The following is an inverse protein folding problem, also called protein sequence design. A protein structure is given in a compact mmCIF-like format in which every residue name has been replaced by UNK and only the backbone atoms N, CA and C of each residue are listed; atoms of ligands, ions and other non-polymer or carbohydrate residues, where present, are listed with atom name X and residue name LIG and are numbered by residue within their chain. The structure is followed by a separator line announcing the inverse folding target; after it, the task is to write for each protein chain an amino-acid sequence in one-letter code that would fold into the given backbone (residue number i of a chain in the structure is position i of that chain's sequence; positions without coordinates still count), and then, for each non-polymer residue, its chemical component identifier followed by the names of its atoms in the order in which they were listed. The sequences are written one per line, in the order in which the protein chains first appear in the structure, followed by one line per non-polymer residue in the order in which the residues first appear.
data_IF_444862898772
#
_entry.id   IF_444862898772
#
_cell.length_a   1.000
_cell.length_b   1.000
_cell.length_c   1.000
_cell.angle_alpha   90.00
_cell.angle_beta   90.00
_cell.angle_gamma   90.00
#
_symmetry.space_group_name_H-M   'P 1'
#
loop_
_entity.id
_entity.type
_entity.pdbx_description
1 polymer ?
#
# COMPACT_ATOMS: atom_id res chain seq x y z
N UNK A 1 15.81 14.54 -50.03
CA UNK A 1 16.22 14.41 -48.53
C UNK A 1 14.87 14.29 -47.94
N UNK A 2 14.61 13.03 -47.02
CA UNK A 2 13.68 12.04 -47.14
C UNK A 2 12.97 13.00 -45.61
N UNK A 3 11.59 12.99 -45.48
CA UNK A 3 11.01 13.45 -44.41
C UNK A 3 10.71 12.07 -43.67
N UNK A 4 11.42 10.71 -44.23
CA UNK A 4 11.26 9.47 -43.19
C UNK A 4 12.52 9.25 -42.15
N UNK A 5 13.61 10.42 -42.09
CA UNK A 5 14.39 10.14 -41.32
C UNK A 5 14.02 10.82 -40.08
N UNK A 6 13.25 11.09 -39.95
CA UNK A 6 12.82 12.25 -38.78
C UNK A 6 11.81 11.33 -37.84
N UNK A 7 11.37 10.27 -38.37
CA UNK A 7 10.38 9.55 -37.68
C UNK A 7 11.04 7.93 -37.09
N UNK A 8 12.61 7.96 -37.57
CA UNK A 8 13.50 6.73 -36.76
C UNK A 8 14.68 7.36 -35.94
N UNK A 9 14.53 8.51 -35.26
CA UNK A 9 15.54 9.30 -34.69
C UNK A 9 14.97 10.44 -33.71
N UNK A 10 14.60 10.07 -32.70
CA UNK A 10 14.29 10.97 -30.89
C UNK A 10 13.67 10.22 -29.93
N UNK A 11 13.97 9.47 -29.00
CA UNK A 11 13.23 9.49 -27.88
C UNK A 11 14.75 8.39 -27.28
N UNK A 12 15.67 8.59 -26.91
CA UNK A 12 16.19 7.09 -25.81
C UNK A 12 14.92 6.24 -25.18
N UNK A 13 14.81 5.72 -25.91
CA UNK A 13 14.09 4.42 -24.90
C UNK A 13 15.29 4.01 -23.61
N UNK A 14 14.94 4.70 -23.01
CA UNK A 14 15.52 4.61 -21.45
C UNK A 14 14.79 3.24 -21.09
N UNK A 15 15.44 1.94 -21.47
CA UNK A 15 14.88 0.72 -21.24
C UNK A 15 15.33 0.50 -19.75
N UNK A 16 14.32 1.16 -19.03
CA UNK A 16 14.05 0.84 -17.90
C UNK A 16 14.45 -0.20 -17.05
N UNK A 17 16.28 -0.49 -17.06
CA UNK A 17 16.63 -1.99 -16.75
C UNK A 17 16.16 -2.27 -15.53
N UNK A 18 15.29 -3.68 -15.41
CA UNK A 18 14.35 -3.98 -13.64
C UNK A 18 15.38 -3.59 -12.75
N UNK A 19 15.05 -2.24 -11.80
CA UNK A 19 15.80 -2.64 -10.85
C UNK A 19 15.61 -4.01 -9.50
N UNK A 20 16.74 -4.23 -9.86
CA UNK A 20 16.55 -5.58 -8.35
C UNK A 20 16.68 -4.95 -7.10
N UNK A 21 15.48 -5.95 -6.74
CA UNK A 21 14.50 -5.47 -5.33
C UNK A 21 15.27 -5.67 -4.89
N UNK A 22 15.67 -4.27 -3.53
CA UNK A 22 15.90 -4.33 -2.55
C UNK A 22 15.41 -4.34 -1.31
N UNK A 23 15.34 -5.41 -0.28
CA UNK A 23 14.70 -5.25 1.01
C UNK A 23 14.88 -3.78 1.79
N UNK A 24 16.22 -3.30 1.61
CA UNK A 24 16.46 -2.00 2.12
C UNK A 24 15.98 -0.96 1.71
N UNK A 25 16.04 -0.34 0.65
CA UNK A 25 15.34 0.44 0.10
C UNK A 25 13.69 0.31 -0.05
N UNK A 26 12.77 -0.54 0.19
CA UNK A 26 11.30 -0.69 0.57
C UNK A 26 11.17 -0.52 1.60
N UNK A 27 11.93 -0.79 3.02
CA UNK A 27 11.79 -0.96 4.26
C UNK A 27 11.09 0.52 4.85
N UNK A 28 11.40 1.88 4.53
CA UNK A 28 11.01 3.05 4.69
C UNK A 28 9.24 2.75 4.63
N UNK A 29 9.14 2.40 3.24
CA UNK A 29 7.51 2.67 2.77
C UNK A 29 7.28 1.32 3.29
N UNK A 30 7.50 0.41 3.57
CA UNK A 30 6.56 -0.81 4.77
C UNK A 30 6.14 -0.61 5.70
N UNK A 31 7.42 0.42 6.29
CA UNK A 31 7.16 1.13 7.72
C UNK A 31 6.07 1.81 7.43
N UNK A 32 5.76 2.88 6.98
CA UNK A 32 4.82 3.55 6.75
C UNK A 32 3.79 3.15 6.05
N UNK A 33 3.50 2.07 5.94
CA UNK A 33 2.16 1.21 5.17
C UNK A 33 2.12 0.36 6.63
N UNK A 34 2.82 -0.15 7.31
CA UNK A 34 2.55 -0.70 8.50
C UNK A 34 1.92 0.20 9.69
N UNK A 35 2.47 1.52 9.80
CA UNK A 35 1.25 2.60 10.29
C UNK A 35 0.39 2.90 10.02
N UNK A 36 0.24 3.64 8.92
CA UNK A 36 -1.43 3.91 8.40
C UNK A 36 -2.26 2.65 8.66
N UNK A 37 -1.86 1.61 8.31
CA UNK A 37 -2.45 0.73 8.82
C UNK A 37 -3.03 0.15 10.32
N UNK A 38 -1.80 0.15 11.00
CA UNK A 38 -2.16 0.30 12.53
C UNK A 38 -3.41 1.58 12.91
N UNK A 39 -3.03 2.62 12.31
CA UNK A 39 -3.29 4.39 12.95
C UNK A 39 -4.95 4.06 12.40
N UNK A 40 -5.57 3.61 11.07
CA UNK A 40 -6.36 2.92 10.61
C UNK A 40 -7.67 1.91 11.19
N UNK A 41 -6.73 1.03 11.54
CA UNK A 41 -7.58 -0.14 12.85
C UNK A 41 -7.77 0.55 14.41
N UNK A 42 -6.60 1.34 14.78
CA UNK A 42 -6.85 1.74 16.12
C UNK A 42 -8.21 2.59 15.74
N UNK A 43 -8.26 4.09 15.10
CA UNK A 43 -9.31 4.58 14.74
C UNK A 43 -10.50 3.81 14.91
N UNK A 44 -10.45 3.18 14.12
CA UNK A 44 -12.42 1.69 13.81
C UNK A 44 -12.23 1.52 15.00
N UNK A 45 -11.36 1.01 15.93
CA UNK A 45 -11.74 0.29 16.99
C UNK A 45 -11.91 1.27 18.44
N UNK A 46 -13.10 2.00 18.65
CA UNK A 46 -12.76 3.05 19.32
C UNK A 46 -14.63 2.77 20.23
N UNK A 47 -14.59 3.19 21.46
CA UNK A 47 -15.30 2.55 22.33
C UNK A 47 -16.95 2.60 21.64
N UNK A 48 -17.39 3.80 21.03
CA UNK A 48 -18.62 3.74 20.24
C UNK A 48 -18.61 3.05 18.90
N UNK A 49 -17.55 2.15 18.63
CA UNK A 49 -17.27 1.61 17.40
C UNK A 49 -18.97 0.19 17.04
N UNK A 50 -19.46 0.20 15.61
CA UNK A 50 -20.10 -0.74 15.54
C UNK A 50 -19.75 -2.11 15.26
N UNK A 51 -19.26 -2.02 16.77
CA UNK A 51 -18.26 -3.64 16.56
C UNK A 51 -19.77 -4.87 16.74
N UNK A 52 -21.07 -4.84 17.09
CA UNK A 52 -21.66 -5.40 17.14
C UNK A 52 -22.29 -6.04 15.17
N UNK A 53 -21.38 -5.00 14.26
CA UNK A 53 -21.57 -5.52 12.69
C UNK A 53 -20.24 -6.56 12.44
N UNK A 54 -20.47 -7.64 12.25
CA UNK A 54 -19.25 -8.60 11.64
C UNK A 54 -18.39 -8.07 10.60
N UNK A 55 -19.38 -7.45 9.82
CA UNK A 55 -17.98 -6.75 8.41
C UNK A 55 -17.21 -5.67 9.16
N UNK A 56 -17.51 -5.03 9.93
CA UNK A 56 -16.63 -3.97 11.08
C UNK A 56 -15.71 -4.72 11.71
N UNK A 57 -15.91 -5.87 12.61
CA UNK A 57 -15.19 -6.39 12.88
C UNK A 57 -13.90 -7.11 11.97
N UNK A 58 -14.44 -7.56 11.29
CA UNK A 58 -14.16 -8.00 10.01
C UNK A 58 -12.74 -7.45 9.28
N UNK A 59 -13.16 -6.00 8.86
CA UNK A 59 -12.39 -5.01 8.86
C UNK A 59 -11.27 -4.90 9.60
N UNK A 60 -11.63 -4.91 10.68
CA UNK A 60 -10.54 -4.21 11.40
C UNK A 60 -9.50 -5.60 11.83
N UNK A 61 -9.61 -6.33 11.88
CA UNK A 61 -8.81 -7.88 11.99
C UNK A 61 -8.19 -7.81 10.55
N UNK A 62 -8.75 -7.56 9.68
CA UNK A 62 -7.97 -7.54 7.72
C UNK A 62 -6.92 -6.63 8.22
N UNK A 63 -6.95 -5.06 8.27
CA UNK A 63 -6.21 -4.37 8.59
C UNK A 63 -5.18 -4.67 9.77
N UNK A 64 -5.40 -5.26 10.86
CA UNK A 64 -4.25 -5.85 12.00
C UNK A 64 -3.32 -7.04 11.12
N UNK A 65 -4.09 -7.61 10.68
CA UNK A 65 -3.39 -8.87 10.09
C UNK A 65 -2.27 -8.74 9.15
N UNK A 66 -3.04 -7.79 8.41
CA UNK A 66 -1.85 -6.88 7.01
C UNK A 66 -0.72 -6.49 8.09
N UNK A 67 -0.90 -5.34 8.91
CA UNK A 67 0.16 -4.71 9.12
C UNK A 67 0.88 -5.82 10.10
N UNK A 68 0.44 -7.01 10.86
CA UNK A 68 1.22 -7.77 11.38
C UNK A 68 2.05 -8.75 10.54
N UNK A 69 2.06 -9.36 9.58
CA UNK A 69 2.32 -10.02 8.50
C UNK A 69 3.17 -8.63 7.82
N UNK A 70 3.10 -7.63 7.70
CA UNK A 70 4.06 -7.00 6.92
C UNK A 70 5.26 -6.42 8.12
N UNK A 71 5.03 -6.77 9.45
CA UNK A 71 6.11 -6.91 10.22
C UNK A 71 6.51 -7.45 10.43
N UNK A 72 6.20 -8.71 10.48
CA UNK A 72 6.79 -10.49 10.50
C UNK A 72 7.84 -10.50 9.14
N UNK A 73 7.60 -10.13 7.68
CA UNK A 73 8.24 -9.51 6.57
C UNK A 73 9.35 -9.03 6.85
N UNK A 74 8.91 -7.62 7.37
CA UNK A 74 10.03 -6.80 7.33
C UNK A 74 11.12 -7.33 8.39
N UNK A 75 10.71 -8.16 9.15
CA UNK A 75 12.08 -8.96 10.16
C UNK A 75 12.93 -9.82 9.33
N UNK A 76 12.95 -10.24 8.40
CA UNK A 76 13.94 -10.82 7.38
C UNK A 76 14.09 -10.09 6.72
N UNK A 77 15.83 -10.03 7.03
CA UNK A 77 17.11 -9.33 6.15
C UNK A 77 16.39 -9.41 4.37
N UNK A 78 16.57 -11.13 4.24
CA UNK A 78 16.24 -11.50 3.08
C UNK A 78 14.92 -11.59 2.05
N UNK A 79 13.71 -10.69 2.83
CA UNK A 79 12.53 -11.39 2.08
C UNK A 79 12.55 -10.80 0.62
N UNK A 80 11.74 -11.49 -0.18
CA UNK A 80 11.95 -10.99 -1.56
C UNK A 80 10.34 -10.45 -2.17
N UNK A 81 10.26 -9.88 -3.32
CA UNK A 81 9.49 -8.87 -3.56
C UNK A 81 7.98 -9.51 -3.82
N UNK A 82 8.29 -11.69 -4.32
CA UNK A 82 7.23 -12.45 -3.96
C UNK A 82 6.75 -12.22 -2.69
N UNK A 83 7.16 -12.60 -1.68
CA UNK A 83 6.94 -12.51 -0.13
C UNK A 83 6.12 -10.92 0.06
N UNK A 84 6.59 -9.38 -0.64
CA UNK A 84 5.85 -8.21 -0.45
C UNK A 84 4.41 -8.33 -1.05
N UNK A 85 4.47 -8.91 -2.61
CA UNK A 85 2.98 -9.04 -3.10
C UNK A 85 2.39 -10.10 -2.43
N UNK A 86 2.95 -10.41 -2.03
CA UNK A 86 1.40 -12.04 -1.53
C UNK A 86 0.79 -11.12 -0.03
N UNK A 87 1.61 -10.28 0.58
CA UNK A 87 1.35 -9.19 1.78
C UNK A 87 0.23 -8.23 1.10
N UNK A 88 1.07 -7.36 0.31
CA UNK A 88 0.07 -6.31 -0.30
C UNK A 88 -1.14 -6.62 -0.96
N UNK A 89 -1.60 -7.71 -1.71
CA UNK A 89 -2.57 -8.11 -1.85
C UNK A 89 -3.75 -8.34 -1.12
N UNK A 90 -3.50 -8.49 0.16
CA UNK A 90 -4.43 -8.98 1.05
C UNK A 90 -4.69 -7.16 1.83
N UNK A 91 -3.72 -5.89 1.25
CA UNK A 91 -4.39 -5.09 2.14
C UNK A 91 -5.43 -4.65 1.29
N UNK A 92 -6.14 -3.65 1.92
CA UNK A 92 -7.73 -2.96 1.14
C UNK A 92 -7.66 -1.93 2.27
N UNK A 93 -7.67 -0.63 1.72
CA UNK A 93 -8.75 0.35 2.28
C UNK A 93 -9.49 0.34 2.48
N UNK A 94 -10.24 0.77 3.63
CA UNK A 94 -11.89 1.23 3.47
C UNK A 94 -12.80 1.36 2.41
N UNK A 95 -12.78 2.05 1.80
CA UNK A 95 -13.35 2.44 0.61
C UNK A 95 -12.19 3.16 -0.31
N UNK A 96 -12.81 3.78 -1.79
CA UNK A 96 -11.60 4.29 -2.57
C UNK A 96 -12.34 5.27 -3.03
N UNK A 97 -12.10 6.87 -3.48
CA UNK A 97 -12.65 7.70 -4.09
C UNK A 97 -13.49 8.56 -2.93
N UNK A 98 -14.42 9.16 -2.72
CA UNK A 98 -15.18 9.59 -2.07
C UNK A 98 -15.70 9.12 -0.72
N UNK A 99 -15.33 9.32 0.76
CA UNK A 99 -16.16 8.79 2.10
C UNK A 99 -17.30 8.60 1.58
N UNK A 100 -17.92 7.65 2.19
CA UNK A 100 -19.18 7.40 2.53
C UNK A 100 -19.24 8.31 3.65
N UNK A 101 -20.41 8.91 3.87
CA UNK A 101 -20.36 10.27 5.45
C UNK A 101 -20.52 9.44 6.63
N UNK A 102 -20.78 8.17 7.14
CA UNK A 102 -20.13 8.04 8.22
C UNK A 102 -19.12 7.19 8.38
N UNK A 103 -18.22 7.36 7.38
CA UNK A 103 -16.56 7.10 7.50
C UNK A 103 -15.81 8.34 7.17
N UNK A 104 -16.76 9.81 6.98
CA UNK A 104 -15.67 11.32 6.89
C UNK A 104 -14.63 10.94 7.87
N UNK A 105 -14.96 10.95 8.92
CA UNK A 105 -13.71 11.42 10.08
C UNK A 105 -13.02 10.09 9.97
N UNK A 106 -12.77 9.40 8.89
CA UNK A 106 -11.90 7.81 8.97
C UNK A 106 -11.08 8.56 7.71
N UNK A 107 -11.54 9.93 6.99
CA UNK A 107 -10.91 10.09 5.56
C UNK A 107 -9.46 9.71 5.31
N UNK A 108 -8.79 10.77 6.30
CA UNK A 108 -7.63 11.01 6.38
C UNK A 108 -6.78 10.00 6.10
N UNK A 109 -7.32 8.99 7.24
CA UNK A 109 -6.33 7.69 7.99
C UNK A 109 -6.52 6.42 6.74
N UNK A 110 -7.22 6.56 5.96
CA UNK A 110 -8.08 5.95 4.85
C UNK A 110 -6.78 6.12 3.50
N UNK A 111 -7.20 7.64 3.24
CA UNK A 111 -6.37 8.00 1.60
C UNK A 111 -4.69 7.86 2.35
N UNK A 112 -4.30 7.90 3.80
CA UNK A 112 -2.89 7.57 4.07
C UNK A 112 -2.33 6.31 4.09
N UNK A 113 -3.65 5.20 3.68
CA UNK A 113 -3.16 4.06 3.62
C UNK A 113 -3.20 3.82 2.11
N UNK A 114 -4.00 4.52 0.93
CA UNK A 114 -3.78 4.51 -0.17
C UNK A 114 -2.42 5.02 -0.63
N UNK A 115 -2.10 6.52 -0.25
CA UNK A 115 -1.07 6.99 -0.79
C UNK A 115 0.62 6.07 -0.26
N UNK A 116 0.24 5.45 0.75
CA UNK A 116 1.06 4.35 1.48
C UNK A 116 1.32 2.73 0.70
N UNK A 117 0.01 2.54 0.00
CA UNK A 117 0.03 1.90 -0.89
C UNK A 117 1.09 1.89 -2.03
N UNK A 118 0.28 2.84 -2.89
CA UNK A 118 0.99 3.69 -3.84
C UNK A 118 2.53 3.71 -4.20
N UNK A 119 2.63 4.46 -2.69
CA UNK A 119 4.23 4.63 -2.41
C UNK A 119 5.30 3.43 -2.19
N UNK A 120 4.82 2.50 -1.99
CA UNK A 120 5.07 1.06 -1.72
C UNK A 120 5.39 0.59 -3.19
N UNK A 121 4.30 0.54 -4.57
CA UNK A 121 4.07 0.06 -5.57
C UNK A 121 5.33 0.88 -6.25
N UNK A 122 5.23 2.19 -5.55
CA UNK A 122 6.63 3.00 -6.76
C UNK A 122 7.79 2.85 -6.31
N UNK A 123 8.27 2.14 -4.74
CA UNK A 123 9.15 1.45 -4.21
C UNK A 123 10.11 0.61 -4.92
N UNK A 124 8.95 -0.85 -5.36
CA UNK A 124 9.47 -1.80 -5.75
C UNK A 124 9.60 -2.07 -7.72
#
# INVERSE_FOLDING_TARGET
MGFLDKLLGRGDDDVATPTEFSPEAVRPAVSELIGALSALADAMDVEDAPLSNPGWRGRIRDLRNASGSLRVMARNPAFTRDDLFEVLTTVRPIYRGAPPKDFAHLAELNERVIAAIDGLYAAI
#
